data_IF_393036268250
#
_entry.id   IF_393036268250
#
_cell.length_a   1.000
_cell.length_b   1.000
_cell.length_c   1.000
_cell.angle_alpha   90.00
_cell.angle_beta   90.00
_cell.angle_gamma   90.00
#
_symmetry.space_group_name_H-M   'P 1'
#
loop_
_entity.id
_entity.type
_entity.pdbx_description
1 polymer ?
#
# COMPACT_ATOMS: atom_id res chain seq x y z
N UNK A 1 -9.80 -12.61 -33.34
CA UNK A 1 -8.56 -12.77 -31.85
C UNK A 1 -8.60 -11.53 -31.00
N UNK A 2 -9.00 -11.41 -30.18
CA UNK A 2 -8.64 -10.53 -29.05
C UNK A 2 -7.77 -10.28 -28.86
N UNK A 3 -6.47 -9.32 -28.82
CA UNK A 3 -5.36 -9.19 -28.23
C UNK A 3 -4.91 -9.09 -26.81
N UNK A 4 -5.03 -9.78 -26.17
CA UNK A 4 -4.52 -9.92 -24.69
C UNK A 4 -3.40 -8.95 -24.34
N UNK A 5 -3.98 -7.40 -23.85
CA UNK A 5 -2.51 -6.76 -23.90
C UNK A 5 -1.95 -7.38 -22.61
N UNK A 6 -0.91 -7.71 -22.81
CA UNK A 6 -0.08 -8.14 -21.47
C UNK A 6 0.52 -6.70 -20.94
N UNK A 7 -0.31 -6.74 -19.82
CA UNK A 7 0.09 -5.50 -18.73
C UNK A 7 1.48 -6.09 -18.39
N UNK A 8 2.67 -5.73 -18.59
CA UNK A 8 3.88 -6.60 -18.18
C UNK A 8 4.44 -5.79 -16.81
N UNK A 9 3.72 -6.73 -15.99
CA UNK A 9 4.32 -6.50 -14.34
C UNK A 9 3.17 -7.34 -13.43
N UNK A 10 4.15 -7.08 -12.36
CA UNK A 10 2.85 -8.08 -11.82
C UNK A 10 1.29 -7.13 -10.99
N UNK A 11 0.54 -7.66 -11.13
CA UNK A 11 -0.82 -7.02 -10.12
C UNK A 11 -0.44 -7.68 -8.48
N UNK A 12 -0.49 -6.95 -7.26
CA UNK A 12 -0.12 -7.20 -5.99
C UNK A 12 -1.03 -7.22 -5.35
N UNK A 13 -1.85 -7.93 -4.17
CA UNK A 13 -2.64 -7.88 -3.26
C UNK A 13 -1.51 -7.95 -2.32
N UNK A 14 -1.56 -7.09 -1.27
CA UNK A 14 -1.03 -7.03 -0.17
C UNK A 14 -2.41 -7.18 1.13
N UNK A 15 -1.60 -8.15 2.00
CA UNK A 15 -2.76 -8.36 3.17
C UNK A 15 -4.10 -8.72 2.94
N UNK A 16 -3.94 -10.12 1.61
CA UNK A 16 -5.05 -10.29 0.89
C UNK A 16 -6.57 -11.23 1.56
N UNK A 17 -5.63 -11.41 2.71
CA UNK A 17 -6.50 -12.44 3.21
C UNK A 17 -6.96 -14.03 2.59
N UNK A 18 -8.34 -14.44 2.66
CA UNK A 18 -9.06 -15.15 1.95
C UNK A 18 -9.58 -14.46 0.63
N UNK A 19 -9.51 -13.05 0.28
CA UNK A 19 -10.58 -12.27 -0.49
C UNK A 19 -9.55 -11.58 -1.28
N UNK A 20 -8.90 -12.28 -2.04
CA UNK A 20 -7.79 -11.74 -3.41
C UNK A 20 -8.49 -11.15 -4.04
N UNK A 21 -8.03 -9.97 -4.49
CA UNK A 21 -8.54 -9.34 -5.68
C UNK A 21 -8.39 -10.29 -7.04
N UNK A 22 -9.83 -10.62 -7.81
CA UNK A 22 -9.58 -11.54 -9.18
C UNK A 22 -8.47 -10.88 -9.80
N UNK A 23 -7.48 -11.85 -10.37
CA UNK A 23 -6.30 -11.52 -11.45
C UNK A 23 -5.34 -10.85 -10.84
N UNK A 24 -4.96 -10.89 -9.60
CA UNK A 24 -4.26 -10.54 -8.80
C UNK A 24 -3.17 -11.64 -7.78
N UNK A 25 -1.74 -11.11 -7.93
CA UNK A 25 -0.99 -12.30 -6.75
C UNK A 25 -1.52 -11.65 -5.05
N UNK A 26 -1.77 -12.84 -4.27
CA UNK A 26 -2.10 -12.24 -3.10
C UNK A 26 -0.67 -12.61 -2.13
N UNK A 27 -0.53 -11.61 -0.85
CA UNK A 27 0.40 -12.05 -0.80
C UNK A 27 -0.06 -11.55 1.07
N UNK A 28 -0.02 -13.06 2.04
CA UNK A 28 -0.16 -12.74 3.27
C UNK A 28 0.69 -13.17 4.32
N UNK A 29 0.13 -13.18 5.54
CA UNK A 29 1.49 -13.71 6.41
C UNK A 29 0.63 -15.12 6.92
N UNK A 30 -0.52 -15.44 6.24
CA UNK A 30 -1.45 -16.37 6.95
C UNK A 30 -1.15 -16.99 5.34
N UNK A 31 -1.42 -18.51 5.90
CA UNK A 31 -1.41 -19.65 4.66
C UNK A 31 -3.08 -19.62 4.43
N UNK A 32 -3.53 -19.25 3.58
CA UNK A 32 -4.92 -19.39 3.04
C UNK A 32 -5.32 -19.56 2.00
N UNK A 33 -6.00 -20.51 1.78
CA UNK A 33 -6.75 -20.66 0.32
C UNK A 33 -6.74 -18.96 -0.51
N UNK A 34 -6.16 -18.99 -1.66
CA UNK A 34 -5.98 -18.25 -2.18
C UNK A 34 -4.80 -17.08 -2.23
N UNK A 35 -4.17 -17.43 -1.09
CA UNK A 35 -2.45 -16.54 -1.08
C UNK A 35 -1.30 -17.26 -1.83
N UNK A 36 -0.84 -16.70 -2.41
CA UNK A 36 0.16 -17.08 -3.83
C UNK A 36 1.15 -17.01 -2.91
N UNK A 37 1.62 -15.91 -2.26
CA UNK A 37 3.05 -15.79 -1.38
C UNK A 37 2.95 -15.49 -0.36
N UNK A 38 3.27 -16.73 0.91
CA UNK A 38 3.16 -16.51 2.32
C UNK A 38 4.16 -15.73 2.64
N UNK A 39 4.43 -14.57 3.35
CA UNK A 39 5.16 -13.43 3.53
C UNK A 39 4.32 -12.76 4.65
N UNK A 40 5.14 -12.18 5.69
CA UNK A 40 4.85 -10.93 6.31
C UNK A 40 5.64 -10.07 6.35
N UNK A 41 4.70 -8.80 5.91
CA UNK A 41 5.05 -7.54 5.50
C UNK A 41 5.66 -6.58 6.42
N UNK A 42 5.96 -6.89 7.34
CA UNK A 42 6.80 -6.19 8.26
C UNK A 42 8.12 -7.12 8.40
N UNK A 43 8.55 -7.87 7.14
CA UNK A 43 9.72 -8.76 7.11
C UNK A 43 10.55 -7.74 5.58
N UNK A 44 11.30 -7.29 5.83
CA UNK A 44 11.93 -6.94 4.59
C UNK A 44 13.50 -7.65 4.29
N UNK A 45 13.71 -7.54 3.01
CA UNK A 45 12.65 -7.25 1.61
C UNK A 45 12.20 -8.76 1.18
N UNK A 46 10.88 -8.04 -0.12
CA UNK A 46 10.01 -8.75 0.08
C UNK A 46 10.29 -10.09 -1.20
N UNK A 47 9.83 -10.93 -0.95
CA UNK A 47 10.10 -12.22 -1.92
C UNK A 47 10.07 -11.72 -3.92
N UNK A 48 10.16 -10.54 -3.81
CA UNK A 48 9.86 -10.09 -5.15
C UNK A 48 10.73 -9.20 -5.39
N UNK A 49 11.12 -9.12 -6.74
CA UNK A 49 12.17 -8.26 -7.62
C UNK A 49 12.13 -7.24 -7.81
N UNK A 50 13.13 -6.42 -7.70
CA UNK A 50 12.81 -4.37 -7.94
C UNK A 50 12.28 -4.28 -8.95
N UNK A 51 11.60 -3.30 -9.17
CA UNK A 51 10.49 -3.14 -10.49
C UNK A 51 9.53 -4.12 -11.35
N UNK A 52 9.30 -4.83 -10.41
CA UNK A 52 8.23 -6.41 -11.08
C UNK A 52 6.54 -5.72 -10.66
N UNK A 53 6.37 -4.52 -9.91
CA UNK A 53 5.04 -4.78 -9.85
C UNK A 53 4.64 -3.45 -10.40
N UNK A 54 3.40 -3.51 -11.35
CA UNK A 54 2.50 -2.45 -11.71
C UNK A 54 1.49 -1.80 -10.82
N UNK A 55 0.89 -2.46 -10.69
CA UNK A 55 -0.02 -2.43 -9.50
C UNK A 55 -0.13 -2.96 -8.38
N UNK A 56 0.08 -2.39 -7.24
CA UNK A 56 0.10 -2.88 -5.89
C UNK A 56 -1.39 -2.42 -5.03
N UNK A 57 -2.56 -3.20 -4.48
CA UNK A 57 -3.44 -3.07 -3.42
C UNK A 57 -3.51 -3.18 -1.74
N UNK A 58 -3.62 -2.72 -1.23
CA UNK A 58 -3.57 -3.02 0.31
C UNK A 58 -5.19 -2.70 0.72
N UNK A 59 -5.88 -3.43 1.40
CA UNK A 59 -7.20 -3.07 1.85
C UNK A 59 -7.20 -3.22 3.27
N UNK A 60 -6.97 -2.55 4.54
CA UNK A 60 -7.79 -2.74 5.27
C UNK A 60 -6.49 -3.68 6.12
N UNK A 61 -4.78 -3.13 5.89
CA UNK A 61 -3.78 -4.09 6.06
C UNK A 61 -2.68 -3.04 7.02
N UNK A 62 -2.65 -2.14 6.18
CA UNK A 62 -1.43 -1.20 7.23
C UNK A 62 -1.84 -0.05 8.16
N UNK A 63 -3.14 -0.55 8.75
CA UNK A 63 -3.35 0.04 10.30
C UNK A 63 -2.55 -1.54 11.32
N UNK A 64 -2.31 -2.20 11.00
CA UNK A 64 -2.26 -3.09 11.20
C UNK A 64 -0.50 -3.75 11.48
N UNK A 65 0.34 -2.66 10.45
CA UNK A 65 1.64 -2.42 10.55
C UNK A 65 2.42 -1.69 11.94
N UNK A 66 3.29 -2.03 12.55
CA UNK A 66 3.93 -1.19 13.21
C UNK A 66 4.55 -0.24 12.77
N UNK A 67 4.05 1.54 13.54
CA UNK A 67 3.90 2.77 13.52
C UNK A 67 5.92 2.50 12.98
N UNK A 68 6.65 2.40 13.70
CA UNK A 68 7.78 2.67 12.95
C UNK A 68 8.34 1.80 12.14
N UNK A 69 7.36 0.92 11.70
CA UNK A 69 8.43 0.26 10.29
C UNK A 69 7.12 0.53 8.80
N UNK A 70 6.80 1.61 9.53
CA UNK A 70 5.75 2.46 7.79
C UNK A 70 6.44 3.13 7.39
N UNK A 71 7.51 3.69 7.21
CA UNK A 71 8.69 4.30 6.27
C UNK A 71 9.09 3.06 5.45
N UNK A 72 9.59 1.91 6.58
CA UNK A 72 10.40 0.70 5.43
C UNK A 72 8.97 0.16 4.80
N UNK A 73 7.93 -0.03 5.06
CA UNK A 73 7.03 -0.25 4.30
C UNK A 73 6.91 0.23 2.98
N UNK A 74 6.59 1.37 2.86
CA UNK A 74 6.69 1.96 1.97
C UNK A 74 7.82 2.57 0.97
N UNK A 75 8.83 2.21 1.48
CA UNK A 75 10.43 1.65 1.12
C UNK A 75 10.30 1.11 -0.09
N UNK A 76 9.76 -0.37 1.22
CA UNK A 76 9.80 -1.65 0.26
C UNK A 76 8.54 -1.83 -0.78
N UNK A 77 7.50 -1.11 -0.95
CA UNK A 77 6.46 -1.16 -1.70
C UNK A 77 7.11 -0.20 -2.68
N UNK A 78 8.06 0.65 -2.86
CA UNK A 78 8.68 1.73 -3.57
C UNK A 78 9.43 0.86 -4.46
N UNK A 79 10.28 -0.40 -3.97
CA UNK A 79 11.69 -1.15 -4.42
C UNK A 79 10.81 -1.88 -5.58
N UNK A 80 9.58 -2.77 -4.51
CA UNK A 80 9.20 -3.75 -5.82
C UNK A 80 8.10 -3.31 -7.27
N UNK A 81 7.59 -1.78 -6.82
CA UNK A 81 7.00 -0.89 -8.03
C UNK A 81 7.41 -0.47 -8.93
N UNK A 82 7.00 -1.02 -10.33
CA UNK A 82 7.90 -0.01 -11.37
C UNK A 82 7.28 1.56 -11.55
N UNK A 83 8.17 1.95 -11.92
CA UNK A 83 8.07 3.65 -12.23
C UNK A 83 6.82 4.07 -12.79
N UNK A 84 6.20 4.59 -12.65
CA UNK A 84 4.65 4.83 -12.61
C UNK A 84 3.61 3.89 -12.58
N UNK A 85 3.99 2.94 -11.97
CA UNK A 85 3.03 1.95 -10.99
C UNK A 85 2.14 2.44 -9.99
N UNK A 86 1.01 1.95 -10.01
CA UNK A 86 0.13 2.50 -8.84
C UNK A 86 -0.44 1.70 -7.70
N UNK A 87 -0.09 2.76 -6.78
CA UNK A 87 -0.62 2.03 -5.46
C UNK A 87 -1.48 2.17 -4.54
N UNK A 88 -2.29 1.55 -4.37
CA UNK A 88 -4.01 1.70 -4.10
C UNK A 88 -4.37 1.20 -2.84
N UNK A 89 -3.97 2.10 -1.42
CA UNK A 89 -4.66 1.51 -0.13
C UNK A 89 -5.92 2.21 0.55
N UNK A 90 -6.56 1.30 0.85
CA UNK A 90 -7.65 1.55 2.00
C UNK A 90 -7.47 1.44 3.43
N UNK A 91 -7.60 1.98 4.31
CA UNK A 91 -7.19 1.94 5.91
C UNK A 91 -8.82 2.65 6.34
N UNK A 92 -9.11 2.67 7.28
CA UNK A 92 -9.77 3.24 8.35
C UNK A 92 -8.73 4.83 8.63
N UNK A 93 -9.74 5.56 9.01
CA UNK A 93 -9.04 7.54 9.01
C UNK A 93 -9.16 7.45 10.34
N UNK A 94 -7.89 7.32 11.24
CA UNK A 94 -7.29 7.95 12.59
C UNK A 94 -8.34 8.23 13.13
N UNK A 95 -9.41 8.89 13.29
CA UNK A 95 -10.44 9.57 13.72
C UNK A 95 -11.10 8.85 14.03
N UNK A 96 -11.87 7.70 12.85
CA UNK A 96 -13.11 7.19 13.44
C UNK A 96 -13.51 6.01 14.15
N UNK A 97 -14.43 5.71 14.57
CA UNK A 97 -14.91 4.57 15.09
C UNK A 97 -14.29 3.62 14.87
N UNK A 98 -14.65 2.77 13.74
CA UNK A 98 -14.06 2.07 12.95
C UNK A 98 -12.36 1.82 12.92
N UNK A 99 -11.48 3.24 13.43
CA UNK A 99 -10.42 2.64 13.74
C UNK A 99 -9.99 2.34 15.19
N UNK A 100 -10.74 2.54 16.02
CA UNK A 100 -10.25 2.47 17.18
C UNK A 100 -11.54 1.19 17.99
N UNK A 101 -11.86 0.87 17.14
CA UNK A 101 -13.15 -0.32 17.67
C UNK A 101 -11.84 -2.05 17.44
N UNK A 102 -11.12 -2.02 16.41
CA UNK A 102 -10.28 -3.05 16.41
C UNK A 102 -9.11 -3.16 17.39
N UNK A 103 -8.90 -3.98 18.11
CA UNK A 103 -7.98 -3.69 19.40
C UNK A 103 -6.40 -4.23 18.85
N UNK A 104 -6.35 -4.57 17.18
CA UNK A 104 -5.32 -5.11 16.49
C UNK A 104 -4.65 -3.61 15.52
N UNK A 105 -5.81 -2.73 15.41
CA UNK A 105 -5.38 -1.37 15.11
C UNK A 105 -4.03 -0.45 15.77
N UNK A 106 -3.17 -0.41 15.16
CA UNK A 106 -1.47 0.09 15.68
C UNK A 106 -1.07 1.37 15.19
N UNK A 107 -1.15 1.83 13.72
CA UNK A 107 -0.99 2.30 12.98
C UNK A 107 -2.17 3.34 12.56
N UNK A 108 -2.55 4.82 12.94
CA UNK A 108 -3.39 5.40 12.21
C UNK A 108 -3.18 6.71 11.08
N UNK A 109 -3.75 6.62 10.05
CA UNK A 109 -3.68 7.54 9.05
C UNK A 109 -4.64 8.91 9.05
N UNK A 110 -4.00 9.87 8.13
CA UNK A 110 -4.90 10.91 8.03
C UNK A 110 -4.79 11.71 6.76
N UNK A 111 -5.24 12.38 6.09
CA UNK A 111 -5.07 12.79 4.85
C UNK A 111 -4.21 13.46 5.27
N UNK A 112 -3.20 14.15 5.99
CA UNK A 112 -1.57 14.66 5.70
C UNK A 112 -0.37 13.69 6.08
N UNK A 113 -1.16 12.37 6.32
CA UNK A 113 0.38 11.53 6.79
C UNK A 113 1.01 10.89 5.56
N UNK A 114 0.45 10.77 4.12
CA UNK A 114 0.80 10.60 2.83
C UNK A 114 1.78 11.24 2.65
N UNK A 115 1.67 12.81 2.61
CA UNK A 115 2.22 14.37 2.72
C UNK A 115 4.16 13.50 2.53
N UNK A 116 4.18 12.94 3.99
CA UNK A 116 5.75 12.28 4.21
C UNK A 116 6.47 11.82 3.20
N UNK A 117 5.71 11.00 1.91
CA UNK A 117 6.28 10.31 0.96
C UNK A 117 6.08 11.09 -0.04
N UNK A 118 5.59 12.20 -0.42
CA UNK A 118 5.20 13.09 -1.86
C UNK A 118 6.57 14.09 -1.36
N UNK A 119 7.57 14.36 -2.01
CA UNK A 119 8.78 15.77 -2.51
C UNK A 119 7.64 16.62 -2.77
N UNK A 120 6.31 16.78 -2.85
CA UNK A 120 5.69 18.15 -3.84
C UNK A 120 4.97 19.02 -1.92
N UNK A 121 5.06 18.18 -1.32
CA UNK A 121 4.74 18.35 0.01
C UNK A 121 6.11 18.66 0.67
N UNK A 122 5.90 19.79 2.20
CA UNK A 122 7.22 20.19 2.82
C UNK A 122 7.93 19.09 3.54
N UNK A 123 6.36 18.36 3.99
CA UNK A 123 6.65 17.11 5.09
C UNK A 123 7.65 16.29 4.77
N UNK A 124 7.95 16.06 3.20
CA UNK A 124 8.16 15.41 3.02
C UNK A 124 10.11 15.19 3.55
N UNK A 125 10.40 16.59 3.49
CA UNK A 125 12.00 17.01 3.71
C UNK A 125 12.37 16.40 5.03
N UNK A 126 11.14 15.77 6.27
CA UNK A 126 11.68 15.74 7.78
C UNK A 126 12.50 14.26 7.53
N UNK A 127 11.74 13.03 6.45
CA UNK A 127 12.40 11.67 6.47
C UNK A 127 12.91 11.30 5.25
N UNK A 128 12.57 12.39 4.14
CA UNK A 128 12.93 11.76 2.83
C UNK A 128 13.02 10.48 1.91
N UNK A 129 11.37 9.56 2.13
CA UNK A 129 11.47 8.23 2.00
C UNK A 129 11.78 8.34 0.70
N UNK A 130 11.53 6.82 -0.19
CA UNK A 130 11.84 6.77 -1.38
C UNK A 130 9.93 7.68 -1.81
N UNK A 131 10.53 8.53 -2.84
CA UNK A 131 9.56 9.37 -3.54
C UNK A 131 8.33 8.71 -4.05
N UNK A 132 7.02 9.06 -3.41
CA UNK A 132 5.62 8.41 -4.29
C UNK A 132 5.25 10.29 -4.76
N UNK A 133 3.80 9.94 -5.88
CA UNK A 133 3.42 10.90 -5.80
C UNK A 133 2.34 10.73 -5.54
N UNK A 134 1.49 11.33 -5.00
CA UNK A 134 0.21 11.48 -4.47
C UNK A 134 -0.48 12.12 -5.93
N UNK A 135 -1.44 10.56 -6.46
CA UNK A 135 -2.66 11.32 -7.35
C UNK A 135 -3.73 12.48 -6.98
N UNK A 136 -4.26 12.91 -8.15
CA UNK A 136 -4.70 14.21 -8.19
C UNK A 136 -6.33 13.51 -7.53
N UNK A 137 -6.60 14.23 -6.22
CA UNK A 137 -8.14 13.86 -5.92
C UNK A 137 -8.10 12.98 -4.27
N UNK A 138 -6.70 12.71 -4.28
CA UNK A 138 -6.44 12.04 -3.28
C UNK A 138 -6.01 12.86 -2.02
N UNK A 139 -5.82 12.37 -0.64
CA UNK A 139 -6.74 10.91 0.17
C UNK A 139 -8.37 11.64 -0.38
N UNK A 140 -8.73 10.52 -0.60
CA UNK A 140 -10.45 10.45 -0.30
C UNK A 140 -10.53 9.99 1.34
N UNK A 141 -11.66 10.87 2.15
CA UNK A 141 -11.82 10.57 3.59
C UNK A 141 -13.25 10.88 3.89
N UNK A 142 -13.26 10.15 4.92
CA UNK A 142 -14.48 10.18 5.76
C UNK A 142 -14.33 10.55 7.18
N UNK A 143 -14.39 11.32 7.57
CA UNK A 143 -14.04 11.75 9.30
C UNK A 143 -14.70 10.01 10.52
N UNK A 144 -15.94 9.50 9.84
CA UNK A 144 -16.59 8.24 10.60
C UNK A 144 -16.22 7.08 9.85
N UNK A 145 -15.31 7.20 8.80
CA UNK A 145 -15.37 6.07 7.85
C UNK A 145 -13.94 5.74 7.66
N UNK A 146 -13.71 5.25 6.28
CA UNK A 146 -12.56 4.87 5.73
C UNK A 146 -11.98 5.87 4.99
N UNK A 147 -10.57 5.81 4.90
CA UNK A 147 -9.87 6.83 3.50
C UNK A 147 -8.92 5.76 2.47
N UNK A 148 -9.16 6.42 1.39
CA UNK A 148 -8.60 5.78 0.47
C UNK A 148 -7.02 6.90 0.27
N UNK A 149 -6.39 6.17 0.00
CA UNK A 149 -4.90 6.48 -1.02
C UNK A 149 -4.43 5.90 -2.50
N UNK A 150 -4.24 6.32 -3.22
CA UNK A 150 -3.68 6.66 -4.35
C UNK A 150 -2.79 7.25 -4.72
N UNK A 151 -1.31 6.15 -4.91
CA UNK A 151 0.07 6.95 -5.33
C UNK A 151 1.03 6.12 -6.62
N UNK A 152 1.45 7.02 -7.10
CA UNK A 152 2.76 6.47 -8.18
C UNK A 152 3.95 6.75 -7.66
N UNK A 153 4.85 5.66 -8.52
CA UNK A 153 6.21 5.58 -7.61
C UNK A 153 6.72 6.94 -8.88
N UNK A 154 8.01 7.86 -8.08
CA UNK A 154 8.25 8.47 -8.69
C UNK A 154 10.10 7.80 -9.03
N UNK A 155 10.09 8.40 -10.42
CA UNK A 155 11.74 7.77 -10.60
C UNK A 155 12.20 9.02 -10.11
N UNK A 156 13.75 8.04 -9.78
CA UNK A 156 14.57 9.04 -8.60
C UNK A 156 15.78 9.31 -9.91
#
# INVERSE_FOLDING_TARGET
>A
MKKKSHLNGIMLDIGCGSNKQVNFIGMDKRKLPGVDIVHDLEKFPYPLKPDSCLIIVGSHIVEHIKPWLTIDLFNELWRVMKVNGQLALSTPYAGSVGFWQDPTHCNGFNQTTFQYFDPDYPLYQIYKPKPWKIEVGFPVWQATGNMEIMMRKRKI
#
